data_IF_107334329096
#
_entry.id   IF_107334329096
#
_cell.length_a   1.000
_cell.length_b   1.000
_cell.length_c   1.000
_cell.angle_alpha   90.00
_cell.angle_beta   90.00
_cell.angle_gamma   90.00
#
_symmetry.space_group_name_H-M   'P 1'
#
loop_
_entity.id
_entity.type
_entity.pdbx_description
1 polymer ?
#
# COMPACT_ATOMS: atom_id res chain seq x y z
N UNK A 1 -60.63 20.29 -44.36
CA UNK A 1 -59.65 19.22 -45.15
C UNK A 1 -58.44 19.68 -44.69
N UNK A 2 -57.74 18.91 -43.29
CA UNK A 2 -57.24 17.52 -43.05
C UNK A 2 -56.16 17.78 -43.32
N UNK A 3 -55.21 17.87 -42.36
CA UNK A 3 -54.57 17.30 -41.52
C UNK A 3 -52.91 16.92 -41.77
N UNK A 4 -51.98 15.93 -41.52
CA UNK A 4 -51.44 16.29 -39.65
C UNK A 4 -50.27 16.31 -40.09
N UNK A 5 -49.46 16.67 -38.44
CA UNK A 5 -48.66 17.19 -37.87
C UNK A 5 -47.28 15.78 -38.29
N UNK A 6 -45.78 16.38 -37.55
CA UNK A 6 -45.10 15.65 -37.44
C UNK A 6 -45.47 15.56 -35.83
N UNK A 7 -45.95 14.17 -35.09
CA UNK A 7 -45.70 13.64 -34.21
C UNK A 7 -44.21 12.87 -33.93
N UNK A 8 -43.10 13.50 -33.05
CA UNK A 8 -43.12 12.95 -31.84
C UNK A 8 -43.24 11.89 -31.40
N UNK A 9 -41.92 11.31 -30.82
CA UNK A 9 -41.71 10.89 -29.43
C UNK A 9 -40.30 10.09 -29.29
N UNK A 10 -39.21 10.47 -28.84
CA UNK A 10 -38.75 10.57 -27.61
C UNK A 10 -38.32 9.13 -27.20
N UNK A 11 -36.96 9.16 -27.08
CA UNK A 11 -36.41 8.48 -25.67
C UNK A 11 -34.90 9.01 -25.19
N UNK A 12 -34.56 10.16 -24.98
CA UNK A 12 -34.66 9.97 -23.52
C UNK A 12 -33.45 9.62 -23.06
N UNK A 13 -32.32 9.40 -23.18
CA UNK A 13 -31.16 8.50 -22.57
C UNK A 13 -29.50 9.75 -22.32
N UNK A 14 -29.72 11.08 -22.62
CA UNK A 14 -28.60 12.09 -22.34
C UNK A 14 -29.82 12.92 -21.44
N UNK A 15 -28.37 13.16 -20.64
CA UNK A 15 -29.44 14.28 -19.23
C UNK A 15 -29.82 13.29 -18.66
N UNK A 16 -29.43 12.04 -17.65
CA UNK A 16 -29.55 11.89 -16.51
C UNK A 16 -28.55 11.38 -15.75
N UNK A 17 -27.03 11.92 -15.55
CA UNK A 17 -26.19 11.33 -14.79
C UNK A 17 -25.49 12.34 -14.20
N UNK A 18 -25.36 13.66 -14.12
CA UNK A 18 -25.25 14.76 -13.75
C UNK A 18 -25.71 15.07 -12.05
N UNK A 19 -27.14 14.80 -11.87
CA UNK A 19 -27.83 15.44 -10.55
C UNK A 19 -28.15 14.47 -9.62
N UNK A 20 -27.53 13.38 -9.79
CA UNK A 20 -28.04 12.65 -8.10
C UNK A 20 -26.53 12.28 -7.00
N UNK A 21 -26.06 13.32 -7.19
CA UNK A 21 -25.20 13.44 -5.45
C UNK A 21 -25.34 15.06 -5.24
N UNK A 22 -26.45 15.71 -5.38
CA UNK A 22 -27.04 16.91 -4.52
C UNK A 22 -28.28 16.80 -3.44
N UNK A 23 -28.74 15.22 -2.87
CA UNK A 23 -29.41 15.10 -2.45
C UNK A 23 -29.22 13.81 -0.94
N UNK A 24 -27.37 13.78 -0.84
CA UNK A 24 -26.86 13.17 0.62
C UNK A 24 -26.97 14.39 1.23
N UNK A 25 -27.55 14.20 2.83
CA UNK A 25 -27.60 14.78 3.89
C UNK A 25 -26.03 15.02 4.04
N UNK A 26 -25.75 16.40 4.04
CA UNK A 26 -24.49 17.00 4.34
C UNK A 26 -24.44 16.60 5.69
N UNK A 27 -24.25 15.85 6.17
CA UNK A 27 -24.44 15.65 7.84
C UNK A 27 -23.08 17.01 8.37
N UNK A 28 -24.13 18.16 8.47
CA UNK A 28 -23.70 18.95 9.57
C UNK A 28 -23.07 18.57 11.09
N UNK A 29 -21.63 18.15 11.21
CA UNK A 29 -21.16 18.06 12.11
C UNK A 29 -21.74 18.95 13.66
N UNK A 30 -22.80 19.02 14.11
CA UNK A 30 -23.11 19.65 15.17
C UNK A 30 -23.15 18.75 16.53
N UNK A 31 -21.88 18.35 16.81
CA UNK A 31 -21.77 17.95 18.05
C UNK A 31 -20.81 19.21 18.88
N UNK A 32 -20.92 19.14 20.07
CA UNK A 32 -20.59 20.48 20.52
C UNK A 32 -19.27 21.01 20.90
N UNK A 33 -18.74 22.32 20.33
CA UNK A 33 -18.19 23.26 20.05
C UNK A 33 -16.51 23.27 20.77
N UNK A 34 -15.93 22.61 20.19
CA UNK A 34 -14.68 23.52 20.38
C UNK A 34 -13.15 22.22 19.89
N UNK A 35 -13.19 21.84 18.55
CA UNK A 35 -11.88 21.60 17.60
C UNK A 35 -11.84 22.10 16.51
N UNK A 36 -11.89 23.32 16.63
CA UNK A 36 -10.98 24.40 15.60
C UNK A 36 -9.82 24.26 15.48
N UNK A 37 -9.08 23.33 14.68
CA UNK A 37 -7.48 23.91 14.39
C UNK A 37 -7.64 22.66 13.21
N UNK A 38 -7.80 22.86 12.14
CA UNK A 38 -7.10 22.99 10.60
C UNK A 38 -5.43 22.47 11.04
N UNK A 39 -4.77 21.36 10.48
CA UNK A 39 -3.82 20.95 9.96
C UNK A 39 -2.97 22.16 10.44
N UNK A 40 -1.75 21.92 10.86
CA UNK A 40 -0.98 22.91 11.31
C UNK A 40 -0.46 23.03 9.63
N UNK A 41 -0.04 25.02 9.67
CA UNK A 41 0.09 25.29 8.51
C UNK A 41 1.30 24.76 7.27
N UNK A 42 1.85 23.89 8.10
CA UNK A 42 3.00 23.24 7.84
C UNK A 42 2.87 21.54 7.35
N UNK A 43 1.80 21.31 7.74
CA UNK A 43 1.21 19.74 6.91
C UNK A 43 0.94 19.58 5.52
N UNK A 44 1.50 19.21 4.84
CA UNK A 44 1.33 19.05 3.19
C UNK A 44 -0.21 18.33 3.11
N UNK A 45 -0.87 18.62 2.31
CA UNK A 45 -2.18 18.01 1.85
C UNK A 45 -1.38 17.23 0.81
N UNK A 46 -1.71 15.67 1.06
CA UNK A 46 -1.57 14.85 0.05
C UNK A 46 -2.25 14.76 -1.05
N UNK A 47 -1.84 14.84 -2.39
CA UNK A 47 -3.11 14.11 -3.30
C UNK A 47 -2.78 12.75 -3.93
N UNK A 48 -3.46 12.55 -4.78
CA UNK A 48 -2.88 11.67 -5.51
C UNK A 48 -2.16 11.52 -6.96
N UNK A 49 -2.37 12.78 -6.88
CA UNK A 49 -1.22 13.71 -8.11
C UNK A 49 0.40 13.80 -8.09
N UNK A 50 0.53 13.87 -6.23
CA UNK A 50 1.72 13.58 -5.76
C UNK A 50 2.31 12.31 -5.70
N UNK A 51 1.57 11.23 -6.55
CA UNK A 51 2.22 9.96 -6.87
C UNK A 51 2.63 9.88 -8.52
N UNK A 52 1.88 11.14 -8.91
CA UNK A 52 2.44 11.07 -10.13
C UNK A 52 3.49 12.22 -11.19
N UNK A 53 3.72 12.24 -12.15
CA UNK A 53 5.10 13.13 -12.94
C UNK A 53 6.10 12.97 -11.93
N UNK A 54 7.03 12.09 -11.36
CA UNK A 54 8.00 11.68 -10.90
C UNK A 54 8.98 11.12 -11.63
N UNK A 55 10.19 11.59 -11.88
CA UNK A 55 11.36 11.46 -12.47
C UNK A 55 11.92 10.24 -11.50
N UNK A 56 11.68 9.00 -12.38
CA UNK A 56 12.21 7.80 -12.02
C UNK A 56 12.95 6.53 -12.56
N UNK A 57 12.75 5.36 -11.98
CA UNK A 57 13.25 4.24 -12.72
C UNK A 57 12.12 3.93 -13.80
N UNK A 58 12.22 4.00 -15.37
CA UNK A 58 11.43 3.89 -16.09
C UNK A 58 11.01 2.59 -16.51
N UNK A 59 9.39 2.55 -15.86
CA UNK A 59 8.69 0.81 -15.72
C UNK A 59 8.15 0.81 -17.15
N UNK A 60 8.77 -0.15 -17.91
CA UNK A 60 8.32 -0.65 -19.34
C UNK A 60 7.88 -2.37 -18.94
N UNK A 61 7.14 -2.72 -20.27
CA UNK A 61 6.72 -4.14 -20.27
C UNK A 61 8.19 -4.40 -20.96
N UNK A 62 8.68 -5.58 -20.44
CA UNK A 62 9.62 -6.56 -20.97
C UNK A 62 9.21 -7.54 -21.57
N UNK A 63 9.70 -8.23 -23.09
CA UNK A 63 9.05 -9.35 -23.27
C UNK A 63 9.82 -11.02 -22.54
N UNK A 64 8.74 -11.86 -22.94
CA UNK A 64 9.02 -12.85 -21.97
C UNK A 64 10.21 -14.22 -22.13
N UNK A 65 11.14 -13.57 -23.13
CA UNK A 65 12.07 -13.42 -23.49
C UNK A 65 13.48 -13.25 -22.59
N UNK A 66 13.20 -11.96 -22.38
CA UNK A 66 14.26 -11.06 -21.80
C UNK A 66 13.91 -11.22 -20.33
N UNK A 67 12.69 -11.92 -19.74
CA UNK A 67 12.45 -11.75 -18.18
C UNK A 67 13.28 -13.19 -17.87
N UNK A 68 13.05 -14.12 -18.91
CA UNK A 68 13.36 -15.42 -18.49
C UNK A 68 14.91 -15.57 -18.74
N UNK A 69 15.80 -14.90 -19.59
CA UNK A 69 17.03 -15.01 -19.47
C UNK A 69 17.74 -14.21 -19.14
N UNK A 70 17.15 -12.86 -17.79
CA UNK A 70 17.44 -12.62 -17.21
C UNK A 70 17.06 -12.75 -15.69
N UNK A 71 16.48 -13.93 -15.30
CA UNK A 71 15.82 -13.64 -14.22
C UNK A 71 16.53 -14.64 -13.45
N UNK A 72 17.56 -15.60 -13.62
CA UNK A 72 18.28 -16.70 -12.46
C UNK A 72 19.47 -15.27 -12.32
N UNK A 73 20.11 -14.42 -13.28
CA UNK A 73 20.78 -13.61 -13.01
C UNK A 73 20.13 -12.61 -12.04
N UNK A 74 19.25 -11.86 -12.35
CA UNK A 74 18.84 -10.81 -11.15
C UNK A 74 18.77 -11.77 -10.03
N UNK A 75 17.97 -13.18 -9.73
CA UNK A 75 18.13 -13.52 -8.28
C UNK A 75 19.56 -14.16 -7.84
N UNK A 76 21.14 -14.29 -8.41
CA UNK A 76 22.65 -14.65 -8.38
C UNK A 76 22.69 -12.84 -7.77
N UNK A 77 22.21 -12.22 -8.39
CA UNK A 77 22.77 -10.56 -7.94
C UNK A 77 22.03 -10.35 -6.68
N UNK A 78 20.94 -10.69 -6.46
CA UNK A 78 20.08 -10.66 -5.31
C UNK A 78 20.16 -11.13 -3.75
N UNK A 79 20.76 -12.16 -4.39
CA UNK A 79 21.74 -13.16 -3.20
C UNK A 79 23.45 -13.30 -3.25
N UNK A 80 23.97 -12.90 -3.92
CA UNK A 80 25.46 -12.21 -3.97
C UNK A 80 25.52 -11.15 -3.47
N UNK A 81 25.06 -9.54 -3.85
CA UNK A 81 24.99 -8.45 -3.04
C UNK A 81 26.39 -8.39 -4.17
N UNK A 82 25.92 -7.15 -5.34
CA UNK A 82 26.97 -7.01 -6.20
C UNK A 82 27.38 -5.19 -5.96
N UNK A 83 28.34 -4.82 -5.38
CA UNK A 83 28.68 -3.60 -4.97
C UNK A 83 28.83 -2.67 -6.03
N UNK A 84 29.55 -3.62 -7.19
CA UNK A 84 30.02 -2.95 -8.48
C UNK A 84 28.78 -2.03 -9.17
N UNK A 85 27.77 -2.93 -9.55
CA UNK A 85 26.44 -2.22 -10.14
C UNK A 85 24.96 -2.17 -9.59
N UNK A 86 25.09 -1.86 -8.72
CA UNK A 86 24.31 -1.49 -6.94
C UNK A 86 22.55 -1.08 -7.89
N UNK A 87 23.55 -0.25 -8.44
CA UNK A 87 22.19 0.67 -8.92
C UNK A 87 21.41 -0.05 -10.35
N UNK A 88 22.17 -0.13 -11.07
CA UNK A 88 21.16 -1.19 -12.02
C UNK A 88 20.51 -2.57 -11.57
N UNK A 89 21.36 -3.30 -11.19
CA UNK A 89 20.50 -4.05 -9.50
C UNK A 89 19.01 -3.89 -9.05
N UNK A 90 19.55 -2.94 -8.78
CA UNK A 90 18.03 -2.03 -7.62
C UNK A 90 16.78 -1.54 -8.49
N UNK A 91 17.26 -1.44 -9.86
CA UNK A 91 16.14 -0.92 -11.07
C UNK A 91 15.40 -2.08 -11.56
N UNK A 92 16.41 -3.17 -11.61
CA UNK A 92 15.89 -4.60 -11.87
C UNK A 92 14.48 -4.86 -11.12
N UNK A 93 14.97 -4.80 -10.10
CA UNK A 93 13.70 -5.12 -8.90
C UNK A 93 12.46 -4.44 -9.02
N UNK A 94 12.73 -3.28 -9.38
CA UNK A 94 11.08 -2.32 -9.78
C UNK A 94 10.46 -3.05 -11.29
N UNK A 95 11.62 -2.78 -12.10
CA UNK A 95 11.19 -3.49 -13.56
C UNK A 95 10.75 -4.98 -13.37
N UNK A 96 11.09 -5.59 -12.99
CA UNK A 96 10.72 -7.23 -13.08
C UNK A 96 9.27 -7.10 -12.04
N UNK A 97 9.16 -6.50 -10.59
CA UNK A 97 7.82 -6.38 -10.29
C UNK A 97 7.32 -5.51 -10.94
N UNK A 98 7.13 -4.46 -12.02
CA UNK A 98 5.95 -4.43 -13.06
C UNK A 98 5.67 -5.09 -13.72
N UNK A 99 7.02 -6.21 -14.22
CA UNK A 99 6.77 -7.12 -14.77
C UNK A 99 5.90 -8.55 -14.47
N UNK A 100 5.36 -8.01 -13.18
CA UNK A 100 4.41 -9.51 -12.62
C UNK A 100 3.44 -10.13 -13.33
N UNK A 101 3.86 -11.14 -13.15
CA UNK A 101 3.03 -12.01 -14.17
C UNK A 101 1.60 -12.27 -12.85
N UNK A 102 0.16 -12.50 -13.33
CA UNK A 102 -0.85 -12.41 -12.47
C UNK A 102 -0.89 -14.03 -12.51
N UNK A 103 -1.16 -14.64 -11.28
CA UNK A 103 -2.03 -15.92 -11.01
C UNK A 103 -3.10 -16.62 -11.58
N UNK A 104 -4.02 -15.42 -11.48
CA UNK A 104 -5.70 -15.60 -12.00
C UNK A 104 -5.68 -15.34 -13.61
N UNK A 105 -4.84 -14.57 -14.27
CA UNK A 105 -4.84 -14.64 -15.43
C UNK A 105 -4.08 -14.99 -16.38
N UNK A 106 -2.65 -15.68 -15.82
CA UNK A 106 -1.70 -16.23 -16.26
C UNK A 106 -0.97 -15.13 -17.55
N UNK A 107 -1.65 -13.89 -17.48
CA UNK A 107 -0.79 -12.80 -18.33
C UNK A 107 -0.23 -11.68 -17.29
N UNK A 108 0.80 -10.86 -17.58
CA UNK A 108 1.15 -9.58 -16.69
C UNK A 108 0.50 -8.83 -16.00
N UNK A 109 -0.05 -8.53 -14.67
CA UNK A 109 -0.72 -7.92 -13.82
C UNK A 109 -0.85 -6.48 -14.14
N UNK A 110 0.62 -5.60 -14.68
CA UNK A 110 0.47 -4.38 -14.70
C UNK A 110 0.84 -3.93 -16.58
N UNK A 111 -0.36 -3.25 -17.02
CA UNK A 111 -0.51 -2.10 -17.88
C UNK A 111 0.76 -2.06 -18.74
N UNK A 112 1.14 -2.27 -20.31
CA UNK A 112 2.46 -1.95 -20.95
C UNK A 112 2.78 -0.58 -21.11
N UNK A 113 2.08 0.25 -20.39
CA UNK A 113 2.66 1.56 -20.38
C UNK A 113 2.24 2.09 -18.66
N UNK A 114 3.13 2.67 -18.14
CA UNK A 114 3.13 3.13 -17.24
C UNK A 114 2.34 4.71 -16.70
N UNK A 115 1.43 4.67 -16.09
CA UNK A 115 0.36 6.18 -16.62
C UNK A 115 0.89 7.14 -15.62
N UNK A 116 2.23 6.92 -14.95
CA UNK A 116 3.04 8.10 -14.31
C UNK A 116 3.80 8.55 -14.58
N UNK A 117 4.30 7.73 -15.75
CA UNK A 117 6.36 7.95 -16.41
C UNK A 117 5.92 9.18 -16.75
N UNK A 118 7.40 9.54 -17.23
CA UNK A 118 8.07 11.19 -17.32
C UNK A 118 8.72 11.14 -18.38
N UNK A 119 9.41 11.80 -19.66
CA UNK A 119 10.03 11.98 -20.51
C UNK A 119 11.77 11.72 -19.88
N UNK A 120 11.78 12.40 -18.54
CA UNK A 120 13.11 12.39 -17.88
C UNK A 120 13.29 10.98 -16.95
N UNK A 121 12.71 10.14 -17.01
CA UNK A 121 12.91 8.65 -16.20
C UNK A 121 13.92 8.15 -16.73
N UNK A 122 14.50 7.66 -15.78
CA UNK A 122 16.12 6.64 -16.01
C UNK A 122 15.42 5.74 -16.77
N UNK A 123 15.84 5.35 -17.74
CA UNK A 123 15.49 4.40 -18.52
C UNK A 123 17.33 2.94 -17.59
N UNK A 124 16.56 1.97 -17.31
CA UNK A 124 17.38 0.83 -16.98
C UNK A 124 17.67 -0.48 -18.14
N UNK A 125 18.91 -0.69 -18.48
CA UNK A 125 18.96 -1.75 -19.32
C UNK A 125 19.40 -2.90 -18.65
N UNK A 126 18.98 -3.71 -18.45
CA UNK A 126 19.23 -5.36 -17.79
C UNK A 126 20.86 -5.69 -18.58
N UNK A 127 22.08 -5.76 -17.91
CA UNK A 127 23.49 -5.64 -18.13
C UNK A 127 23.19 -6.98 -19.37
N UNK A 128 23.01 -7.09 -20.75
CA UNK A 128 23.21 -7.92 -21.55
C UNK A 128 22.43 -7.91 -23.00
N UNK A 129 23.42 -6.16 -23.38
CA UNK A 129 23.18 -6.41 -25.19
C UNK A 129 22.17 -5.86 -25.96
N UNK A 130 22.28 -4.61 -26.25
CA UNK A 130 21.43 -3.73 -27.66
C UNK A 130 20.41 -2.81 -26.73
N UNK A 131 20.57 -1.74 -27.39
CA UNK A 131 19.59 -0.59 -27.63
C UNK A 131 18.44 -1.21 -28.05
N UNK A 132 17.37 -1.46 -27.78
CA UNK A 132 15.87 -1.85 -28.05
C UNK A 132 15.49 -1.00 -28.84
N UNK A 133 14.73 -0.82 -29.73
CA UNK A 133 14.04 0.34 -30.82
C UNK A 133 13.04 0.17 -30.09
N UNK A 134 11.94 0.83 -30.10
CA UNK A 134 10.87 0.87 -29.26
C UNK A 134 9.35 0.61 -30.06
N UNK A 135 9.34 0.07 -31.63
CA UNK A 135 8.27 -0.54 -31.40
C UNK A 135 8.14 -1.68 -31.71
N UNK A 136 7.04 -2.00 -31.10
CA UNK A 136 6.29 -3.54 -31.20
C UNK A 136 5.01 -4.00 -30.70
N UNK A 137 3.90 -4.41 -30.86
CA UNK A 137 2.82 -4.92 -30.90
C UNK A 137 2.52 -6.13 -29.33
N UNK A 138 1.98 -6.04 -28.69
CA UNK A 138 1.93 -7.06 -27.66
C UNK A 138 0.99 -8.06 -28.02
N UNK A 139 1.33 -9.26 -28.41
CA UNK A 139 1.27 -11.14 -28.72
C UNK A 139 0.44 -11.85 -27.03
N UNK A 140 -0.50 -11.55 -26.79
CA UNK A 140 -1.19 -12.65 -26.10
C UNK A 140 -0.77 -13.82 -25.73
N UNK A 141 0.49 -14.61 -25.50
CA UNK A 141 1.16 -15.63 -24.83
C UNK A 141 0.01 -16.59 -24.36
N UNK A 142 -0.51 -17.23 -24.35
CA UNK A 142 -0.80 -18.29 -23.36
C UNK A 142 -0.06 -19.17 -22.90
N UNK A 143 1.04 -18.97 -21.91
CA UNK A 143 2.18 -20.19 -21.52
C UNK A 143 1.36 -21.01 -21.05
N UNK A 144 2.20 -22.43 -20.92
CA UNK A 144 1.88 -23.26 -20.31
C UNK A 144 2.62 -23.36 -18.66
N UNK A 145 1.34 -23.84 -17.75
CA UNK A 145 1.87 -23.63 -16.40
C UNK A 145 2.95 -24.68 -16.58
N UNK A 146 2.77 -25.72 -17.14
CA UNK A 146 4.13 -27.47 -17.38
C UNK A 146 5.39 -26.46 -17.78
N UNK A 147 5.54 -25.26 -18.13
CA UNK A 147 6.77 -24.99 -19.16
C UNK A 147 7.69 -24.25 -18.04
N UNK A 148 8.89 -25.03 -17.70
CA UNK A 148 9.64 -24.24 -17.17
C UNK A 148 10.56 -23.42 -17.13
N UNK A 149 10.19 -22.13 -18.35
CA UNK A 149 10.30 -21.18 -18.23
C UNK A 149 9.73 -19.94 -18.00
N UNK A 150 8.59 -20.95 -18.22
CA UNK A 150 6.86 -19.61 -17.54
C UNK A 150 7.08 -19.81 -16.28
N UNK A 151 7.58 -21.05 -15.30
CA UNK A 151 7.38 -21.01 -14.00
C UNK A 151 8.45 -20.03 -13.62
N UNK A 152 10.06 -20.01 -14.07
CA UNK A 152 11.01 -18.94 -13.77
C UNK A 152 10.71 -18.09 -13.78
N UNK A 153 9.94 -17.40 -14.81
CA UNK A 153 9.47 -15.96 -14.44
C UNK A 153 8.74 -15.61 -13.79
N UNK A 154 7.42 -16.25 -13.43
CA UNK A 154 6.81 -16.38 -12.52
C UNK A 154 7.37 -15.94 -11.25
N UNK A 155 8.14 -17.14 -10.97
CA UNK A 155 8.90 -17.02 -9.78
C UNK A 155 10.10 -15.67 -9.36
N UNK A 156 11.01 -15.07 -10.60
CA UNK A 156 11.20 -14.12 -10.66
C UNK A 156 10.62 -13.01 -10.44
N UNK A 157 9.59 -13.02 -11.20
CA UNK A 157 8.77 -11.48 -11.07
C UNK A 157 7.87 -11.18 -9.92
N UNK A 158 7.64 -12.30 -8.89
CA UNK A 158 6.72 -12.84 -7.63
C UNK A 158 8.13 -12.16 -6.81
N UNK A 159 9.21 -12.73 -6.81
CA UNK A 159 10.66 -12.33 -5.95
C UNK A 159 10.41 -10.75 -6.06
N UNK A 160 10.86 -10.22 -7.03
CA UNK A 160 10.61 -8.80 -7.40
C UNK A 160 9.67 -7.74 -6.42
N UNK A 161 8.47 -8.62 -6.64
CA UNK A 161 7.17 -7.94 -6.06
C UNK A 161 7.52 -8.35 -4.54
N UNK A 162 8.00 -9.08 -4.06
CA UNK A 162 8.18 -9.25 -2.50
C UNK A 162 9.05 -8.69 -1.94
N UNK A 163 10.16 -8.13 -2.29
CA UNK A 163 11.23 -7.42 -2.34
C UNK A 163 10.86 -5.28 -1.81
N UNK A 164 10.03 -5.20 -2.70
CA UNK A 164 9.78 -4.16 -2.51
C UNK A 164 9.18 -3.80 -0.77
N UNK A 165 8.83 -4.86 0.11
CA UNK A 165 8.58 -4.37 1.17
C UNK A 165 9.91 -3.87 1.88
N UNK A 166 11.48 -3.83 1.01
CA UNK A 166 12.52 -3.70 1.86
C UNK A 166 12.22 -1.71 1.85
N UNK A 167 11.50 -1.01 1.25
CA UNK A 167 11.15 0.22 1.28
C UNK A 167 11.10 0.60 2.69
N UNK A 168 9.95 -0.23 3.58
CA UNK A 168 9.97 -0.10 4.98
C UNK A 168 9.82 -0.94 5.81
N UNK A 169 9.99 -2.12 5.23
CA UNK A 169 10.67 -3.52 6.40
C UNK A 169 12.21 -3.53 6.59
N UNK A 170 12.40 -4.26 7.49
CA UNK A 170 13.83 -4.61 8.30
C UNK A 170 14.12 -5.87 7.31
N UNK A 171 15.61 -5.59 6.55
CA UNK A 171 16.33 -7.19 5.93
C UNK A 171 15.94 -8.01 7.02
N UNK A 172 16.17 -8.26 8.43
CA UNK A 172 15.38 -9.55 9.47
C UNK A 172 14.35 -9.86 9.06
N UNK A 173 13.19 -8.72 8.97
CA UNK A 173 12.09 -9.43 9.57
C UNK A 173 11.78 -9.64 7.89
N UNK A 174 12.45 -9.71 6.88
CA UNK A 174 11.92 -9.80 5.21
C UNK A 174 12.61 -11.50 5.17
N UNK A 175 13.93 -11.58 5.55
CA UNK A 175 14.39 -12.85 5.92
C UNK A 175 13.75 -14.00 6.74
N UNK A 176 12.93 -13.97 7.84
CA UNK A 176 12.48 -14.72 8.67
C UNK A 176 10.80 -15.10 7.83
N UNK A 177 10.48 -14.00 7.17
CA UNK A 177 8.80 -14.26 6.09
C UNK A 177 9.41 -15.00 4.75
N UNK A 178 10.82 -15.57 4.22
CA UNK A 178 11.14 -15.72 2.83
C UNK A 178 10.25 -17.38 2.94
N UNK A 179 10.38 -17.87 3.98
CA UNK A 179 9.65 -19.30 4.05
C UNK A 179 8.15 -19.39 3.72
N UNK A 180 7.04 -18.28 4.21
CA UNK A 180 6.27 -17.74 4.11
C UNK A 180 5.87 -17.53 2.21
N UNK A 181 6.59 -16.81 1.94
CA UNK A 181 6.64 -15.98 1.21
C UNK A 181 6.67 -16.98 -0.07
N UNK A 182 7.55 -17.58 0.37
CA UNK A 182 7.74 -19.18 -1.08
C UNK A 182 6.08 -20.32 -1.03
N UNK A 183 5.74 -20.45 0.25
CA UNK A 183 4.31 -20.85 0.70
C UNK A 183 3.38 -20.43 -0.15
N UNK A 184 3.16 -19.22 -0.02
CA UNK A 184 1.89 -18.19 -0.49
C UNK A 184 2.26 -18.46 -2.05
N UNK A 185 3.94 -18.23 -2.96
CA UNK A 185 4.05 -18.53 -4.21
C UNK A 185 3.40 -19.79 -4.97
N UNK A 186 3.49 -20.94 -3.96
CA UNK A 186 2.77 -22.23 -4.36
C UNK A 186 1.65 -22.71 -4.35
N UNK A 187 1.04 -21.83 -3.02
CA UNK A 187 -0.46 -21.75 -3.00
C UNK A 187 -1.33 -20.75 -4.15
N UNK A 188 -0.08 -19.93 -4.37
CA UNK A 188 -0.61 -18.73 -5.74
C UNK A 188 -1.26 -19.28 -6.95
N UNK A 189 0.43 -20.22 -7.68
CA UNK A 189 0.28 -20.49 -8.95
C UNK A 189 0.31 -21.99 -9.28
N UNK A 190 0.34 -22.82 -7.76
CA UNK A 190 0.37 -24.35 -7.95
C UNK A 190 1.00 -25.06 -8.20
N UNK A 191 2.30 -24.68 -8.33
CA UNK A 191 3.56 -25.27 -8.74
C UNK A 191 4.76 -24.39 -7.66
N UNK A 192 5.86 -25.30 -7.51
CA UNK A 192 7.01 -24.94 -6.39
C UNK A 192 7.68 -24.24 -7.29
N UNK A 193 8.38 -23.38 -6.29
CA UNK A 193 9.52 -22.75 -6.31
C UNK A 193 10.38 -23.16 -7.30
N UNK A 194 10.87 -22.50 -8.21
CA UNK A 194 11.77 -23.22 -9.53
C UNK A 194 13.12 -22.91 -9.01
N UNK A 195 14.02 -22.34 -8.23
CA UNK A 195 15.26 -21.37 -7.33
C UNK A 195 15.36 -22.42 -6.62
N UNK A 196 15.17 -23.48 -6.18
CA UNK A 196 15.57 -23.97 -5.13
C UNK A 196 16.85 -23.48 -4.63
N UNK A 197 17.70 -23.02 -5.31
CA UNK A 197 19.11 -22.65 -5.01
C UNK A 197 19.14 -21.04 -4.07
N UNK A 198 18.42 -20.18 -4.26
CA UNK A 198 17.88 -19.09 -4.20
C UNK A 198 16.99 -18.97 -2.75
N UNK A 199 18.32 -17.97 -1.98
CA UNK A 199 18.22 -17.63 -0.31
C UNK A 199 19.00 -16.42 -0.45
N UNK A 200 17.69 -15.46 -0.72
CA UNK A 200 18.34 -13.71 -0.38
C UNK A 200 19.39 -14.04 1.07
N UNK A 201 20.71 -13.64 0.88
CA UNK A 201 21.65 -12.82 1.82
C UNK A 201 20.99 -11.90 2.42
N UNK A 202 21.37 -11.97 3.42
CA UNK A 202 21.41 -10.40 4.69
C UNK A 202 22.01 -9.87 4.29
N UNK A 203 22.93 -9.28 3.99
CA UNK A 203 24.49 -8.29 3.52
C UNK A 203 23.52 -8.01 2.04
N UNK A 204 23.47 -8.40 0.89
CA UNK A 204 22.37 -8.01 -0.37
C UNK A 204 21.05 -7.23 0.05
N UNK A 205 19.97 -7.76 0.98
CA UNK A 205 19.18 -7.07 1.25
C UNK A 205 19.36 -5.89 2.32
N UNK A 206 20.23 -5.80 3.23
CA UNK A 206 20.78 -4.47 3.60
C UNK A 206 21.15 -3.31 3.03
N UNK A 207 21.82 -4.01 1.63
CA UNK A 207 22.20 -2.89 0.72
C UNK A 207 20.84 -2.68 -0.13
N UNK A 208 20.07 -3.23 -0.30
CA UNK A 208 19.06 -2.85 -1.03
C UNK A 208 18.32 -1.85 -0.11
N UNK A 209 17.96 -2.39 0.90
CA UNK A 209 16.99 -1.54 2.05
C UNK A 209 17.39 -0.48 1.91
N UNK A 210 18.69 0.17 2.45
CA UNK A 210 19.40 1.41 2.48
C UNK A 210 19.20 2.04 1.52
N UNK A 211 19.43 1.76 0.07
CA UNK A 211 19.14 2.17 -1.23
C UNK A 211 18.11 2.93 -1.75
N UNK A 212 16.73 2.42 -0.90
CA UNK A 212 15.30 2.33 -1.19
C UNK A 212 15.18 3.19 -0.07
N UNK A 213 15.10 3.65 0.79
CA UNK A 213 15.31 4.17 1.72
C UNK A 213 15.90 5.65 1.21
N UNK A 214 17.19 5.82 0.88
CA UNK A 214 17.99 6.81 0.30
C UNK A 214 18.10 7.74 -0.80
N UNK A 215 17.84 6.94 -1.65
CA UNK A 215 17.80 6.93 -3.37
C UNK A 215 16.23 7.88 -4.02
N UNK A 216 15.98 8.76 -3.98
CA UNK A 216 14.71 9.48 -4.55
C UNK A 216 14.35 8.79 -5.73
N UNK A 217 15.12 8.26 -6.82
CA UNK A 217 14.82 7.82 -8.38
C UNK A 217 14.27 6.58 -7.52
N UNK A 218 14.65 5.94 -7.15
CA UNK A 218 14.09 4.35 -6.21
C UNK A 218 12.54 4.59 -6.27
N UNK A 219 12.59 5.61 -5.13
CA UNK A 219 11.33 5.97 -4.02
C UNK A 219 10.00 6.40 -5.54
N UNK A 220 10.61 6.97 -6.24
CA UNK A 220 10.25 7.64 -7.38
C UNK A 220 9.40 6.58 -8.60
N UNK A 221 10.72 5.57 -8.78
CA UNK A 221 10.40 4.50 -9.51
C UNK A 221 8.97 3.22 -8.84
N UNK A 222 8.74 3.62 -7.57
CA UNK A 222 7.63 2.70 -7.14
C UNK A 222 6.68 3.44 -7.05
N UNK A 223 6.28 4.70 -7.73
CA UNK A 223 5.30 5.56 -7.76
C UNK A 223 3.95 5.15 -8.57
N UNK A 224 4.93 4.23 -9.95
CA UNK A 224 3.82 3.67 -10.64
C UNK A 224 3.14 2.13 -10.33
N UNK A 225 3.73 1.55 -9.52
CA UNK A 225 3.64 0.55 -9.03
C UNK A 225 2.30 0.86 -8.01
N UNK A 226 2.43 1.39 -6.77
CA UNK A 226 1.56 2.09 -6.43
C UNK A 226 0.21 2.61 -6.72
N UNK A 227 0.73 3.72 -7.74
CA UNK A 227 -0.76 3.70 -8.12
C UNK A 227 -1.58 2.89 -9.34
N UNK A 228 -0.85 1.77 -9.65
CA UNK A 228 -1.33 0.64 -10.46
C UNK A 228 -1.86 -0.18 -9.25
N UNK A 229 -1.51 0.21 -8.00
CA UNK A 229 -1.83 -1.13 -6.97
C UNK A 229 -3.51 -0.54 -6.70
N UNK A 230 -3.51 0.35 -6.48
CA UNK A 230 -5.08 0.98 -6.02
C UNK A 230 -5.66 1.54 -7.32
N UNK A 231 -5.23 1.07 -8.44
CA UNK A 231 -6.49 1.13 -9.32
C UNK A 231 -6.77 -0.27 -9.92
N UNK A 232 -6.13 -1.07 -9.39
CA UNK A 232 -6.68 -2.47 -10.20
C UNK A 232 -7.30 -3.18 -9.12
N UNK A 233 -7.96 -4.26 -9.60
CA UNK A 233 -8.87 -4.66 -8.24
C UNK A 233 -8.78 -6.27 -8.55
N UNK A 234 -7.89 -6.62 -9.70
CA UNK A 234 -7.35 -8.42 -9.81
C UNK A 234 -6.33 -9.00 -8.65
N UNK A 235 -6.49 -10.02 -8.29
CA UNK A 235 -5.43 -10.53 -7.37
C UNK A 235 -4.71 -9.42 -6.24
N UNK A 236 -5.59 -8.59 -6.00
CA UNK A 236 -5.58 -7.56 -4.72
C UNK A 236 -4.89 -8.00 -3.29
N UNK A 237 -5.74 -8.91 -2.81
CA UNK A 237 -4.98 -9.81 -2.04
C UNK A 237 -4.03 -9.94 -2.04
N UNK A 238 -3.22 -10.67 -3.25
CA UNK A 238 -1.71 -11.23 -3.15
C UNK A 238 -0.89 -10.37 -3.33
N UNK A 239 -1.14 -8.68 -4.34
CA UNK A 239 -0.27 -7.45 -3.83
C UNK A 239 -0.25 -7.07 -2.75
N UNK A 240 -1.31 -6.54 -1.94
CA UNK A 240 -1.32 -6.94 -0.85
C UNK A 240 -0.13 -7.70 -0.13
N UNK A 241 -0.47 -8.83 0.19
CA UNK A 241 0.08 -9.63 0.91
C UNK A 241 2.15 -9.29 0.50
N UNK A 242 2.06 -9.53 -1.03
CA UNK A 242 3.57 -9.01 -1.63
C UNK A 242 4.22 -8.05 -1.02
N UNK A 243 3.58 -6.97 -0.94
CA UNK A 243 3.93 -5.36 -0.40
C UNK A 243 3.12 -4.62 0.34
N UNK A 244 1.77 -4.14 -0.50
CA UNK A 244 0.89 -3.60 -0.04
C UNK A 244 0.83 -3.02 1.30
N UNK A 245 0.57 -3.94 2.20
CA UNK A 245 0.04 -4.14 3.33
C UNK A 245 1.38 -3.81 4.24
N UNK A 246 2.61 -3.77 3.62
CA UNK A 246 4.31 -3.21 4.24
C UNK A 246 4.07 -1.84 4.03
N UNK A 247 3.66 -1.59 2.66
CA UNK A 247 3.89 -0.15 2.43
C UNK A 247 2.72 0.71 3.06
N UNK A 248 1.75 0.24 3.34
CA UNK A 248 0.35 1.33 3.49
C UNK A 248 0.73 1.33 4.59
N UNK A 249 0.05 2.73 5.58
CA UNK A 249 0.52 3.59 6.59
C UNK A 249 1.64 2.88 7.48
N UNK A 250 3.07 3.39 6.98
CA UNK A 250 4.18 3.13 6.75
C UNK A 250 4.15 4.14 8.46
N UNK A 251 4.46 3.36 9.38
CA UNK A 251 4.71 4.15 10.69
C UNK A 251 3.60 4.21 11.24
N UNK A 252 2.65 4.55 10.75
CA UNK A 252 1.30 5.15 11.11
C UNK A 252 0.58 4.14 11.76
N UNK A 253 0.53 3.55 13.04
CA UNK A 253 0.31 2.02 13.29
C UNK A 253 -1.16 2.45 13.97
N UNK A 254 -1.51 3.77 14.45
CA UNK A 254 -2.98 4.22 15.01
C UNK A 254 -4.02 4.27 14.38
N UNK A 255 -3.70 4.69 12.93
CA UNK A 255 -5.06 4.68 11.79
C UNK A 255 -5.66 3.47 11.31
N UNK A 256 -4.45 2.29 10.93
CA UNK A 256 -5.17 0.71 10.97
C UNK A 256 -6.02 0.51 12.18
N UNK A 257 -5.30 0.34 13.32
CA UNK A 257 -5.88 -0.33 14.39
C UNK A 257 -7.14 0.44 14.71
N UNK A 258 -7.29 1.98 14.88
CA UNK A 258 -8.30 2.57 14.86
C UNK A 258 -9.61 2.06 14.27
N UNK A 259 -9.13 2.21 12.53
CA UNK A 259 -10.16 1.19 11.81
C UNK A 259 -10.74 -0.38 11.78
N UNK A 260 -9.71 -0.99 12.37
CA UNK A 260 -9.77 -2.18 12.54
C UNK A 260 -11.21 -2.11 14.31
N UNK A 261 -10.76 -1.29 15.24
CA UNK A 261 -11.43 -1.13 16.71
C UNK A 261 -13.11 -0.63 16.25
N UNK A 262 -13.18 0.41 15.25
CA UNK A 262 -14.55 0.97 14.23
C UNK A 262 -15.14 -0.28 13.98
N UNK A 263 -14.95 -1.09 12.84
CA UNK A 263 -15.37 -2.10 12.38
C UNK A 263 -15.57 -3.12 13.29
N UNK A 264 -14.93 -3.64 14.30
CA UNK A 264 -15.04 -4.82 15.28
C UNK A 264 -15.97 -4.49 16.34
N UNK A 265 -15.98 -3.12 16.84
CA UNK A 265 -17.02 -2.87 17.25
C UNK A 265 -18.00 -2.11 17.16
N UNK A 266 -18.17 -2.39 15.73
CA UNK A 266 -19.73 -2.14 14.59
C UNK A 266 -19.63 -0.53 15.37
N UNK A 267 -18.86 0.44 16.14
CA UNK A 267 -18.90 1.78 16.37
C UNK A 267 -18.96 3.04 14.76
N UNK A 268 -19.69 4.20 15.34
CA UNK A 268 -19.07 4.92 14.07
C UNK A 268 -17.90 5.54 14.73
N UNK A 269 -16.80 6.33 13.25
CA UNK A 269 -15.49 6.89 14.15
C UNK A 269 -15.62 8.39 15.04
N UNK A 270 -16.65 8.87 15.05
CA UNK A 270 -16.78 10.21 15.99
C UNK A 270 -17.15 9.48 17.33
N UNK A 271 -17.93 8.47 17.51
CA UNK A 271 -17.64 7.79 19.07
C UNK A 271 -16.98 7.30 19.42
N UNK A 272 -15.91 6.51 18.35
CA UNK A 272 -14.74 5.86 19.13
C UNK A 272 -13.84 7.71 19.19
N UNK A 273 -13.21 7.89 18.58
CA UNK A 273 -12.74 9.58 18.85
C UNK A 273 -12.97 10.42 19.99
N UNK A 274 -14.32 10.23 19.99
CA UNK A 274 -14.66 11.19 21.29
C UNK A 274 -14.33 10.03 22.84
N UNK A 275 -14.16 8.90 22.52
CA UNK A 275 -14.51 7.64 23.55
C UNK A 275 -12.56 7.76 24.29
N UNK A 276 -12.32 7.91 22.72
CA UNK A 276 -10.21 8.06 23.02
C UNK A 276 -10.02 9.17 23.73
N UNK A 277 -10.24 10.64 23.21
CA UNK A 277 -10.68 11.99 23.86
C UNK A 277 -10.51 12.26 24.95
N UNK A 278 -11.81 11.40 25.41
CA UNK A 278 -12.27 11.46 26.75
C UNK A 278 -10.84 10.54 27.92
N UNK A 279 -10.46 9.47 27.34
CA UNK A 279 -9.31 8.46 27.85
C UNK A 279 -8.25 8.45 27.61
N UNK A 280 -7.93 9.72 27.00
CA UNK A 280 -6.48 9.93 26.16
C UNK A 280 -6.32 11.51 26.24
N UNK A 281 -6.86 12.46 26.65
CA UNK A 281 -7.15 13.99 26.33
C UNK A 281 -5.55 14.23 25.80
N UNK A 282 -4.10 13.91 26.22
CA UNK A 282 -2.91 13.95 25.78
C UNK A 282 -2.54 13.69 24.87
N UNK A 283 -3.37 13.27 23.97
CA UNK A 283 -3.15 12.70 22.69
C UNK A 283 -3.88 13.39 21.51
N UNK A 284 -4.56 14.57 21.90
CA UNK A 284 -5.50 15.12 21.68
C UNK A 284 -5.18 15.64 19.92
N UNK A 285 -3.46 16.21 19.53
CA UNK A 285 -2.53 16.63 18.45
C UNK A 285 -2.86 15.22 17.40
N UNK A 286 -2.87 13.87 17.70
CA UNK A 286 -2.85 12.89 16.70
C UNK A 286 -4.31 12.29 16.95
N UNK A 287 -5.54 12.84 17.97
CA UNK A 287 -6.57 12.27 17.58
C UNK A 287 -7.59 13.11 16.39
N UNK A 288 -6.80 14.58 16.58
CA UNK A 288 -7.17 15.74 15.81
C UNK A 288 -6.46 15.19 14.12
N UNK A 289 -5.61 14.77 13.84
CA UNK A 289 -4.65 14.27 12.77
C UNK A 289 -5.89 13.01 11.95
N UNK A 290 -6.31 12.10 12.96
CA UNK A 290 -6.89 11.09 12.49
C UNK A 290 -7.98 11.44 12.01
N UNK A 291 -8.99 12.74 12.69
CA UNK A 291 -10.01 13.14 12.45
C UNK A 291 -9.48 13.55 11.04
N UNK A 292 -8.88 14.51 10.62
CA UNK A 292 -8.20 14.74 9.77
C UNK A 292 -8.82 14.08 8.25
N UNK A 293 -7.32 12.98 8.58
CA UNK A 293 -7.52 11.74 7.49
C UNK A 293 -8.90 11.45 7.24
N UNK A 294 -9.72 11.11 8.08
CA UNK A 294 -11.01 10.21 8.20
C UNK A 294 -12.12 11.33 7.10
N UNK A 295 -11.75 12.52 7.52
CA UNK A 295 -12.92 13.83 6.43
C UNK A 295 -12.28 13.86 5.22
N UNK A 296 -11.29 13.95 5.27
CA UNK A 296 -10.13 14.68 3.82
C UNK A 296 -9.61 13.78 3.14
N UNK A 297 -9.90 12.31 3.60
CA UNK A 297 -9.46 11.26 3.04
C UNK A 297 -10.47 9.60 2.30
N UNK A 298 -10.84 9.71 3.66
CA UNK A 298 -11.74 8.56 3.94
C UNK A 298 -13.40 8.40 3.46
N UNK A 299 -13.94 9.81 4.21
CA UNK A 299 -15.43 9.68 4.06
C UNK A 299 -15.41 10.61 2.99
N UNK A 300 -15.21 11.69 2.72
CA UNK A 300 -15.15 12.83 1.35
C UNK A 300 -13.74 13.11 0.60
N UNK A 301 -13.56 11.87 -0.14
CA UNK A 301 -12.37 12.41 -0.75
C UNK A 301 -12.78 13.10 -2.28
N UNK A 302 -12.18 14.60 -2.03
CA UNK A 302 -12.35 14.92 -3.46
C UNK A 302 -11.68 13.65 -4.38
N UNK A 303 -11.99 14.46 -5.57
CA UNK A 303 -11.48 13.72 -6.90
C UNK A 303 -10.23 13.39 -7.28
N UNK A 304 -8.98 14.12 -6.69
CA UNK A 304 -7.56 13.84 -6.44
C UNK A 304 -6.92 13.29 -5.52
N UNK A 305 -7.80 12.54 -4.63
CA UNK A 305 -7.33 11.98 -3.21
C UNK A 305 -8.38 10.43 -3.60
N UNK A 306 -9.30 10.31 -4.78
CA UNK A 306 -10.22 8.72 -4.68
C UNK A 306 -9.46 7.79 -5.03
N UNK A 307 -8.15 7.66 -5.04
CA UNK A 307 -6.91 6.28 -4.93
C UNK A 307 -6.52 6.04 -3.93
N UNK A 308 -6.89 7.02 -2.72
CA UNK A 308 -6.44 6.83 -1.32
C UNK A 308 -4.93 6.90 -1.47
N UNK A 309 -4.17 7.41 -2.00
CA UNK A 309 -2.87 6.96 -2.15
C UNK A 309 -2.06 7.77 -0.62
N UNK A 310 -2.74 8.75 -0.30
CA UNK A 310 -2.07 9.05 0.91
C UNK A 310 -1.56 8.34 2.19
N UNK A 311 -2.07 7.00 2.13
CA UNK A 311 -1.47 5.77 2.90
C UNK A 311 -0.13 5.34 2.53
N UNK A 312 0.73 5.73 1.37
CA UNK A 312 2.06 5.61 1.03
C UNK A 312 2.49 7.16 1.15
N UNK A 313 2.17 8.11 1.79
CA UNK A 313 2.57 9.09 2.06
C UNK A 313 4.26 9.28 2.35
N UNK A 314 3.81 9.04 4.03
CA UNK A 314 5.45 8.84 4.31
C UNK A 314 6.52 8.27 3.69
N UNK A 315 6.66 7.25 3.15
CA UNK A 315 7.79 6.37 1.93
C UNK A 315 8.18 7.84 1.35
N UNK A 316 7.83 8.86 0.84
CA UNK A 316 8.39 9.82 -0.12
C UNK A 316 8.08 11.41 0.81
N UNK A 317 7.23 11.43 1.70
CA UNK A 317 7.67 12.89 2.38
C UNK A 317 7.37 12.15 4.01
N UNK A 318 8.47 12.64 5.04
CA UNK A 318 8.61 11.07 5.95
C UNK A 318 7.91 12.07 7.10
N UNK A 319 7.30 13.35 7.01
CA UNK A 319 6.49 14.33 7.62
C UNK A 319 5.32 14.28 7.65
N UNK A 320 4.70 13.65 6.57
CA UNK A 320 2.99 13.84 6.39
C UNK A 320 2.64 12.86 7.35
N UNK A 321 1.56 13.68 8.13
CA UNK A 321 1.44 12.94 9.74
C UNK A 321 1.76 12.95 10.60
N UNK A 322 2.74 13.88 10.95
CA UNK A 322 3.72 13.78 12.29
C UNK A 322 3.01 13.27 13.41
N UNK A 323 2.14 14.43 13.53
CA UNK A 323 1.85 13.69 15.40
C UNK A 323 0.98 12.05 14.98
N UNK A 324 0.81 11.46 14.06
CA UNK A 324 0.52 9.96 13.74
C UNK A 324 1.81 8.94 13.82
N UNK A 325 2.87 9.76 13.88
CA UNK A 325 4.06 8.97 13.63
C UNK A 325 3.46 7.90 15.08
N UNK A 326 4.13 6.44 14.78
CA UNK A 326 3.93 5.90 15.72
C UNK A 326 4.85 5.92 17.64
N UNK A 327 5.82 6.39 17.43
CA UNK A 327 6.95 6.39 18.20
C UNK A 327 6.05 8.03 18.58
N UNK A 328 5.69 9.09 17.91
CA UNK A 328 4.68 10.38 18.56
C UNK A 328 3.80 9.66 19.74
N UNK A 329 3.14 9.01 18.98
CA UNK A 329 1.56 8.79 19.32
C UNK A 329 1.86 6.97 20.37
N UNK A 330 2.65 6.48 20.87
CA UNK A 330 3.05 5.40 21.45
C UNK A 330 1.56 5.13 22.28
N UNK A 331 0.93 5.71 23.26
CA UNK A 331 0.17 5.51 23.82
C UNK A 331 -1.11 5.22 23.41
N UNK A 332 -1.77 6.15 22.30
CA UNK A 332 -2.32 6.33 21.69
C UNK A 332 -2.56 4.71 20.92
N UNK A 333 -1.29 4.65 20.44
CA UNK A 333 -1.45 3.34 19.52
C UNK A 333 -1.48 2.10 20.68
N UNK A 334 -1.05 1.88 21.83
CA UNK A 334 -0.82 1.05 22.62
C UNK A 334 -2.52 0.63 23.62
N UNK A 335 -3.16 1.69 23.88
CA UNK A 335 -5.20 1.85 23.76
C UNK A 335 -5.63 1.10 22.78
N UNK A 336 -5.47 1.65 21.37
CA UNK A 336 -5.91 1.05 20.18
C UNK A 336 -5.89 -0.97 20.11
N UNK A 337 -4.29 -0.94 20.74
CA UNK A 337 -3.84 -2.28 20.25
C UNK A 337 -4.73 -3.43 21.48
N UNK A 338 -4.78 -2.83 22.75
CA UNK A 338 -5.06 -3.38 23.82
C UNK A 338 -7.02 -3.59 23.15
N UNK A 339 -7.91 -2.30 22.25
CA UNK A 339 -8.75 -2.35 22.23
C UNK A 339 -9.24 -3.67 21.02
N UNK A 340 -8.52 -3.33 20.00
CA UNK A 340 -8.26 -4.51 19.25
C UNK A 340 -8.12 -5.84 20.12
N UNK A 341 -7.02 -6.33 20.95
CA UNK A 341 -7.21 -7.41 21.47
C UNK A 341 -8.47 -7.99 22.39
N UNK A 342 -9.25 -6.59 23.28
CA UNK A 342 -10.11 -6.96 23.70
C UNK A 342 -11.36 -7.63 22.92
N UNK A 343 -11.39 -7.20 21.59
CA UNK A 343 -12.07 -7.75 21.00
C UNK A 343 -12.13 -9.29 19.72
N UNK A 344 -10.92 -9.46 20.48
CA UNK A 344 -10.41 -11.02 20.36
C UNK A 344 -10.37 -11.54 18.99
N UNK A 345 -9.51 -10.32 18.20
CA UNK A 345 -9.76 -10.40 16.38
C UNK A 345 -7.87 -10.64 16.25
N UNK A 346 -8.07 -11.43 15.40
CA UNK A 346 -6.65 -11.69 14.58
C UNK A 346 -6.85 -9.87 13.75
N UNK A 347 -5.64 -8.74 14.08
CA UNK A 347 -5.51 -7.72 13.72
C UNK A 347 -4.57 -8.44 11.76
N UNK A 348 -4.90 -6.59 11.42
CA UNK A 348 -4.18 -7.08 9.58
C UNK A 348 -2.71 -7.11 10.34
N UNK A 349 -1.94 -7.24 11.40
CA UNK A 349 -0.87 -8.07 11.56
C UNK A 349 -0.71 -9.26 12.12
N UNK A 350 0.48 -10.02 11.05
CA UNK A 350 0.38 -11.19 11.41
C UNK A 350 1.33 -11.51 12.73
N UNK A 351 0.46 -11.61 14.23
CA UNK A 351 1.32 -11.48 15.19
C UNK A 351 0.17 -10.39 16.14
N UNK A 352 0.88 -11.16 17.75
CA UNK A 352 0.06 -10.30 18.53
C UNK A 352 0.35 -8.87 18.44
N UNK A 353 -0.97 -7.62 18.26
CA UNK A 353 -0.71 -6.75 18.15
C UNK A 353 0.05 -5.70 19.27
N UNK A 354 0.41 -6.26 20.56
CA UNK A 354 1.32 -5.77 21.35
C UNK A 354 2.98 -6.06 20.59
N UNK A 355 3.09 -6.70 19.78
CA UNK A 355 4.54 -6.81 19.29
C UNK A 355 4.90 -5.33 18.45
N UNK A 356 4.05 -4.51 18.06
CA UNK A 356 4.47 -3.03 17.54
C UNK A 356 6.15 -2.76 18.12
N UNK A 357 6.98 -3.13 17.67
CA UNK A 357 8.33 -2.96 17.87
C UNK A 357 8.51 -1.13 18.80
N UNK A 358 7.91 -0.19 18.33
CA UNK A 358 7.93 0.95 19.64
C UNK A 358 6.99 0.83 20.73
N UNK A 359 5.96 -0.03 20.89
CA UNK A 359 5.74 -0.54 22.13
C UNK A 359 6.41 -1.11 23.01
N UNK A 360 7.53 -1.56 22.77
CA UNK A 360 8.77 -1.91 23.20
C UNK A 360 9.66 -1.02 24.33
N UNK A 361 9.14 0.00 24.13
CA UNK A 361 9.67 1.47 24.81
C UNK A 361 8.60 1.94 25.90
N UNK A 362 7.67 1.59 26.15
CA UNK A 362 6.49 1.89 26.79
C UNK A 362 7.22 0.76 28.47
N UNK A 363 7.05 1.72 29.41
CA UNK A 363 7.00 0.92 30.66
C UNK A 363 6.06 0.06 31.47
N UNK A 364 6.11 -0.90 32.14
CA UNK A 364 5.01 -2.17 32.23
C UNK A 364 3.99 -1.37 33.27
N UNK A 365 4.73 -0.11 33.68
CA UNK A 365 3.26 0.52 34.18
C UNK A 365 2.31 1.79 33.55
N UNK A 366 3.39 2.01 32.24
CA UNK A 366 2.21 2.60 31.46
C UNK A 366 1.49 1.74 30.10
N UNK A 367 2.17 0.42 30.13
CA UNK A 367 1.13 -0.36 29.51
C UNK A 367 0.28 -0.81 30.11
N UNK A 368 -0.18 -1.27 31.16
CA UNK A 368 -1.15 -1.50 31.96
C UNK A 368 -2.15 -0.09 32.02
N UNK A 369 -1.91 1.15 32.35
CA UNK A 369 -2.67 2.18 32.17
C UNK A 369 -3.42 2.52 30.70
N UNK A 370 -2.72 1.79 29.85
CA UNK A 370 -3.26 2.16 27.96
C UNK A 370 -4.58 0.49 28.48
N UNK A 371 -3.47 -0.31 29.16
CA UNK A 371 -5.13 -1.50 28.77
C UNK A 371 -5.78 -1.44 29.70
N UNK A 372 -6.23 -0.65 30.83
CA UNK A 372 -7.02 -0.26 31.58
C UNK A 372 -7.99 0.76 30.76
N UNK A 373 -7.59 1.92 30.12
CA UNK A 373 -8.06 2.80 29.29
C UNK A 373 -8.71 2.21 28.17
N UNK A 374 -8.35 1.08 27.63
CA UNK A 374 -8.84 0.49 26.59
C UNK A 374 -10.06 -0.65 27.14
N UNK A 375 -9.79 -1.26 28.35
CA UNK A 375 -11.19 -1.64 28.97
C UNK A 375 -12.12 -0.55 29.48
N UNK A 376 -12.11 0.73 29.74
CA UNK A 376 -12.97 1.31 30.14
C UNK A 376 -13.80 1.71 28.88
N UNK A 377 -13.07 2.41 27.54
CA UNK A 377 -13.63 2.98 26.32
C UNK A 377 -14.56 1.13 26.22
N UNK A 378 -13.73 0.28 26.02
CA UNK A 378 -14.51 -0.95 25.45
C UNK A 378 -16.04 -1.18 26.11
N UNK A 379 -16.09 -0.85 27.57
CA UNK A 379 -17.00 -1.06 28.37
C UNK A 379 -18.14 0.14 28.17
N UNK A 380 -17.82 1.48 27.67
CA UNK A 380 -18.80 2.39 27.74
C UNK A 380 -19.32 2.15 25.81
N UNK A 381 -18.45 1.97 25.33
CA UNK A 381 -19.34 1.98 23.73
C UNK A 381 -19.79 0.86 23.82
N UNK A 382 -19.63 -0.10 24.50
CA UNK A 382 -20.63 -1.13 25.04
C UNK A 382 -22.46 -0.96 25.19
N UNK A 383 -22.23 -0.24 26.30
CA UNK A 383 -23.23 -0.09 26.88
C UNK A 383 -23.93 0.88 26.05
N UNK A 384 -24.05 1.96 25.06
CA UNK A 384 -24.08 2.82 23.95
C UNK A 384 -24.74 1.92 22.87
N UNK A 385 -25.08 0.59 23.08
CA UNK A 385 -25.41 -0.41 22.23
C UNK A 385 -26.60 -0.83 22.55
N UNK A 386 -26.79 -1.33 23.65
CA UNK A 386 -28.21 -1.42 24.65
C UNK A 386 -29.12 -0.94 24.71
#
# INVERSE_FOLDING_TARGET
>A
MEGQAPHLEANAFEIERVHKYENTPRLWFTGPTTMQHGLNENETLWTDYKLMRRSGVQLRRLEFSLLFSHGEEFLRMIMNGNSENSENSLALILLFAWNFICPTTMGHMFPKIDPTATDNDVPFIAKGREQFDPQWNASIHLYSISDPAFQAVCATTYTAMSLLRLFTMTPNSYLCSWTQIKDKFFASYGFEFPYRWYIPSKESLEEICSNFKRNKIFKNGLTGLLYMHEKISIDRELRDYLFGHYLECFNLHAFPLFMSVGKKLQCDAVNLLSALLTSCPQQETALDCLQVILTDFVYCPQENRCLQTWKYARIFEPDCFHSLKTWKCMRLVAVLAHLVKLCQTVCRYDGDVLHISALKSLSAEELSDCKQKAEMIHAALKERKG
#
